data_IF_617604268498
#
_entry.id   IF_617604268498
#
_cell.length_a   1.000
_cell.length_b   1.000
_cell.length_c   1.000
_cell.angle_alpha   90.00
_cell.angle_beta   90.00
_cell.angle_gamma   90.00
#
_symmetry.space_group_name_H-M   'P 1'
#
loop_
_entity.id
_entity.type
_entity.pdbx_description
1 polymer ?
#
# COMPACT_ATOMS: atom_id res chain seq x y z
N UNK A 1 -20.58 -6.63 30.38
CA UNK A 1 -21.12 -7.87 31.38
C UNK A 1 -20.72 -8.15 32.09
N UNK A 2 -20.63 -7.35 33.24
CA UNK A 2 -20.16 -7.65 34.73
C UNK A 2 -21.01 -8.59 35.41
N UNK A 3 -20.15 -9.92 35.57
CA UNK A 3 -21.25 -11.01 36.41
C UNK A 3 -20.83 -10.59 37.90
N UNK A 4 -21.86 -9.50 38.64
CA UNK A 4 -21.95 -9.24 40.17
C UNK A 4 -22.92 -10.75 40.33
N UNK A 5 -21.53 -11.82 41.29
CA UNK A 5 -22.50 -12.78 41.81
C UNK A 5 -21.46 -13.02 43.62
N UNK A 6 -22.16 -11.32 44.03
CA UNK A 6 -21.91 -11.66 45.70
C UNK A 6 -22.76 -12.31 46.40
N UNK A 7 -22.10 -14.05 46.22
CA UNK A 7 -22.97 -14.76 47.34
C UNK A 7 -21.81 -14.55 48.41
N UNK A 8 -23.75 -13.37 49.20
CA UNK A 8 -23.83 -13.36 50.42
C UNK A 8 -23.75 -14.82 51.12
N UNK A 9 -22.33 -15.39 51.84
CA UNK A 9 -22.44 -16.14 53.06
C UNK A 9 -23.17 -15.49 54.45
N UNK A 10 -24.14 -15.91 54.34
CA UNK A 10 -25.07 -16.00 55.60
C UNK A 10 -24.69 -16.72 56.43
N UNK A 11 -23.97 -17.07 57.18
CA UNK A 11 -23.35 -17.97 57.86
C UNK A 11 -24.51 -17.86 59.01
N UNK A 12 -25.21 -18.36 59.23
CA UNK A 12 -26.23 -18.96 60.25
C UNK A 12 -25.50 -18.64 61.69
N UNK A 13 -25.29 -18.13 62.69
CA UNK A 13 -24.42 -17.91 63.69
C UNK A 13 -24.74 -18.55 64.94
N UNK A 14 -26.16 -19.57 64.63
CA UNK A 14 -26.50 -21.02 65.68
C UNK A 14 -25.68 -22.28 65.44
N UNK A 15 -24.42 -22.09 64.05
CA UNK A 15 -24.46 -23.87 63.97
C UNK A 15 -23.04 -24.21 64.58
N UNK A 16 -22.27 -23.05 64.67
CA UNK A 16 -20.90 -23.03 65.61
C UNK A 16 -20.57 -23.68 67.37
N UNK A 17 -21.97 -24.35 67.54
CA UNK A 17 -21.74 -24.70 69.61
C UNK A 17 -22.71 -26.21 69.43
N UNK A 18 -22.70 -27.25 68.34
CA UNK A 18 -23.35 -28.15 68.19
C UNK A 18 -22.01 -29.42 68.97
N UNK A 19 -22.01 -29.82 69.69
CA UNK A 19 -20.76 -30.84 69.67
C UNK A 19 -20.82 -32.01 69.02
N UNK A 20 -19.82 -32.07 68.52
CA UNK A 20 -19.70 -33.61 67.69
C UNK A 20 -20.80 -34.66 67.76
N UNK A 21 -21.67 -35.17 67.04
CA UNK A 21 -22.45 -36.65 67.22
C UNK A 21 -21.11 -37.45 68.28
N UNK A 22 -20.17 -37.48 67.31
CA UNK A 22 -19.52 -38.79 67.77
C UNK A 22 -19.14 -38.41 69.76
N UNK A 23 -18.70 -36.75 70.05
CA UNK A 23 -18.13 -36.52 71.36
C UNK A 23 -19.40 -36.95 71.73
N UNK A 24 -20.09 -36.70 71.83
CA UNK A 24 -21.49 -36.48 72.56
C UNK A 24 -21.88 -38.10 72.72
N UNK A 25 -21.83 -38.99 71.99
CA UNK A 25 -21.92 -40.10 72.29
C UNK A 25 -20.82 -41.19 72.92
N UNK A 26 -19.58 -40.57 72.70
CA UNK A 26 -18.68 -40.83 73.47
C UNK A 26 -18.89 -40.39 74.83
N UNK A 27 -19.25 -39.04 75.46
CA UNK A 27 -19.29 -38.73 76.51
C UNK A 27 -20.66 -39.49 77.46
N UNK A 28 -21.77 -39.75 76.77
CA UNK A 28 -23.30 -40.44 77.25
C UNK A 28 -22.42 -41.63 77.41
N UNK A 29 -21.72 -42.68 76.89
CA UNK A 29 -21.41 -44.14 77.06
C UNK A 29 -20.30 -43.65 78.91
N UNK A 30 -19.21 -42.95 78.33
CA UNK A 30 -18.59 -42.86 79.94
C UNK A 30 -19.32 -42.67 81.29
N UNK A 31 -20.27 -41.48 80.75
CA UNK A 31 -21.13 -40.95 82.08
C UNK A 31 -21.87 -42.12 82.67
N UNK A 32 -22.27 -42.91 81.15
CA UNK A 32 -23.20 -43.85 82.04
C UNK A 32 -22.55 -45.26 82.99
N UNK A 33 -21.18 -44.72 82.61
CA UNK A 33 -19.89 -46.20 83.20
C UNK A 33 -19.63 -45.15 84.49
N UNK A 34 -19.83 -44.27 84.30
CA UNK A 34 -19.31 -43.47 86.04
C UNK A 34 -20.90 -43.25 87.01
N UNK A 35 -21.93 -43.49 86.37
CA UNK A 35 -22.91 -43.56 86.95
C UNK A 35 -23.15 -44.95 87.84
N UNK A 36 -22.83 -46.17 86.97
CA UNK A 36 -22.67 -47.86 87.29
C UNK A 36 -21.34 -48.00 88.79
N UNK A 37 -20.17 -46.76 88.27
CA UNK A 37 -19.33 -46.99 89.29
C UNK A 37 -20.19 -46.15 90.56
N UNK A 38 -19.90 -45.15 90.59
CA UNK A 38 -21.15 -45.17 91.79
C UNK A 38 -22.15 -45.41 92.41
N UNK A 39 -22.69 -45.96 91.70
CA UNK A 39 -24.10 -47.23 92.60
C UNK A 39 -23.26 -48.58 93.24
N UNK A 40 -21.57 -48.79 92.94
CA UNK A 40 -21.03 -49.82 93.27
C UNK A 40 -20.15 -49.45 94.53
N UNK A 41 -19.49 -48.17 93.98
CA UNK A 41 -18.80 -48.12 95.08
C UNK A 41 -18.50 -46.47 95.47
N UNK A 42 -19.83 -45.41 95.76
CA UNK A 42 -19.42 -44.52 96.05
C UNK A 42 -19.09 -43.32 95.21
N UNK A 43 -19.64 -42.04 95.16
CA UNK A 43 -18.99 -40.94 94.72
C UNK A 43 -17.58 -40.83 94.50
N UNK A 44 -16.90 -40.72 95.62
CA UNK A 44 -15.34 -40.46 95.61
C UNK A 44 -14.68 -40.97 94.97
N UNK A 45 -15.13 -42.05 94.37
CA UNK A 45 -14.20 -42.98 93.39
C UNK A 45 -14.05 -42.17 92.13
N UNK A 46 -15.11 -41.51 91.79
CA UNK A 46 -15.05 -40.49 90.38
C UNK A 46 -14.70 -38.79 90.59
N UNK A 47 -14.92 -38.46 91.85
CA UNK A 47 -14.63 -36.88 92.17
C UNK A 47 -13.06 -36.71 91.64
N UNK A 48 -12.13 -37.03 91.62
CA UNK A 48 -10.99 -36.42 90.97
C UNK A 48 -11.17 -36.50 89.63
N UNK A 49 -11.93 -37.76 88.50
CA UNK A 49 -11.50 -38.36 87.45
C UNK A 49 -12.36 -37.27 86.46
N UNK A 50 -13.46 -37.06 86.98
CA UNK A 50 -14.80 -36.58 86.30
C UNK A 50 -14.24 -35.15 85.40
N UNK A 51 -13.42 -34.34 86.71
CA UNK A 51 -12.41 -33.10 85.93
C UNK A 51 -11.62 -33.36 84.82
N UNK A 52 -11.24 -34.63 85.00
CA UNK A 52 -9.87 -34.86 83.89
C UNK A 52 -10.79 -35.38 82.56
N UNK A 53 -11.93 -35.93 82.60
CA UNK A 53 -12.81 -36.64 81.49
C UNK A 53 -13.81 -35.33 80.47
N UNK A 54 -14.03 -34.33 81.61
CA UNK A 54 -14.57 -33.63 81.18
C UNK A 54 -13.90 -32.68 80.07
N UNK A 55 -12.08 -32.25 80.82
CA UNK A 55 -11.50 -31.55 80.34
C UNK A 55 -10.91 -32.14 79.03
N UNK A 56 -10.94 -33.96 78.79
CA UNK A 56 -10.49 -34.21 77.74
C UNK A 56 -11.74 -34.33 76.44
N UNK A 57 -12.88 -34.10 76.63
CA UNK A 57 -14.07 -34.24 75.79
C UNK A 57 -14.36 -32.72 75.63
N UNK A 58 -14.00 -32.13 76.24
CA UNK A 58 -13.61 -30.39 75.57
C UNK A 58 -12.84 -30.46 74.81
N UNK A 59 -11.51 -30.84 75.13
CA UNK A 59 -10.21 -30.28 74.23
C UNK A 59 -10.56 -31.16 72.98
N UNK A 60 -11.52 -32.76 72.98
CA UNK A 60 -11.42 -33.30 72.12
C UNK A 60 -12.50 -32.46 70.75
N UNK A 61 -13.80 -32.15 71.50
CA UNK A 61 -14.59 -30.93 70.76
C UNK A 61 -14.27 -29.90 70.51
N UNK A 62 -13.52 -29.26 70.53
CA UNK A 62 -12.72 -28.32 70.21
C UNK A 62 -11.56 -28.24 68.79
N UNK A 63 -10.95 -29.56 68.88
CA UNK A 63 -10.37 -29.92 68.09
C UNK A 63 -10.86 -30.84 66.99
N UNK A 64 -12.29 -30.75 67.15
CA UNK A 64 -13.37 -31.36 65.86
C UNK A 64 -14.14 -29.86 65.73
N UNK A 65 -14.05 -28.95 66.33
CA UNK A 65 -14.83 -27.84 65.71
C UNK A 65 -13.54 -27.30 64.37
N UNK A 66 -12.58 -27.07 64.95
CA UNK A 66 -11.16 -26.33 64.28
C UNK A 66 -11.10 -27.25 62.96
N UNK A 67 -10.80 -28.48 63.07
CA UNK A 67 -10.63 -29.74 62.36
C UNK A 67 -12.09 -29.28 60.74
N UNK A 68 -13.07 -29.19 61.62
CA UNK A 68 -14.42 -28.63 60.19
C UNK A 68 -13.60 -27.21 59.91
N UNK A 69 -13.91 -26.52 61.00
CA UNK A 69 -13.19 -25.24 60.14
C UNK A 69 -12.18 -25.28 58.68
N UNK A 70 -11.01 -25.82 59.33
CA UNK A 70 -9.97 -26.05 58.07
C UNK A 70 -10.02 -27.10 57.13
N UNK A 71 -11.58 -27.96 57.16
CA UNK A 71 -11.78 -28.50 56.24
C UNK A 71 -12.65 -27.49 55.27
N UNK A 72 -13.49 -27.15 55.80
CA UNK A 72 -14.31 -26.18 55.25
C UNK A 72 -13.51 -24.85 53.86
N UNK A 73 -12.06 -24.73 54.69
CA UNK A 73 -11.27 -23.57 54.28
C UNK A 73 -10.71 -24.49 52.81
N UNK A 74 -10.50 -25.57 53.44
CA UNK A 74 -9.58 -26.14 52.12
C UNK A 74 -10.87 -26.55 51.07
N UNK A 75 -12.02 -26.62 51.37
CA UNK A 75 -13.17 -26.75 49.89
C UNK A 75 -12.83 -25.37 49.27
N UNK A 76 -12.73 -24.05 50.11
CA UNK A 76 -12.77 -22.87 49.53
C UNK A 76 -11.70 -22.50 48.61
N UNK A 77 -10.84 -22.89 49.41
CA UNK A 77 -9.00 -22.91 48.49
C UNK A 77 -9.24 -23.83 47.27
N UNK A 78 -9.64 -25.06 47.41
CA UNK A 78 -10.02 -25.80 46.10
C UNK A 78 -10.95 -25.15 44.55
N UNK A 79 -12.34 -24.79 45.14
CA UNK A 79 -12.93 -23.41 44.17
C UNK A 79 -12.17 -23.22 43.58
N UNK A 80 -11.61 -21.87 44.48
CA UNK A 80 -10.75 -20.56 44.02
C UNK A 80 -9.37 -21.40 43.34
N UNK A 81 -8.70 -22.48 43.12
CA UNK A 81 -8.05 -22.81 42.72
C UNK A 81 -8.66 -23.35 41.13
N UNK A 82 -9.62 -23.94 41.18
CA UNK A 82 -10.30 -24.44 40.03
C UNK A 82 -11.07 -23.65 39.39
N UNK A 83 -11.30 -22.00 39.82
CA UNK A 83 -11.75 -21.13 39.05
C UNK A 83 -10.15 -20.20 37.90
N UNK A 84 -9.09 -20.12 39.20
CA UNK A 84 -8.38 -20.00 38.56
C UNK A 84 -7.36 -20.81 37.45
N UNK A 85 -7.82 -21.46 37.63
CA UNK A 85 -7.16 -22.54 36.73
C UNK A 85 -8.12 -22.42 34.82
N UNK A 86 -9.40 -22.48 35.41
CA UNK A 86 -10.28 -22.20 34.64
C UNK A 86 -10.22 -20.91 33.88
N UNK A 87 -9.68 -20.00 34.46
CA UNK A 87 -9.40 -18.03 34.13
C UNK A 87 -8.17 -18.25 33.20
N UNK A 88 -7.21 -18.70 33.75
CA UNK A 88 -5.90 -19.33 33.07
C UNK A 88 -6.31 -19.88 31.41
N UNK A 89 -6.53 -20.75 31.96
CA UNK A 89 -6.48 -21.98 30.43
C UNK A 89 -7.71 -20.84 29.05
N UNK A 90 -8.75 -20.14 29.70
CA UNK A 90 -9.63 -18.97 28.79
C UNK A 90 -8.08 -17.95 28.39
N UNK A 91 -7.49 -17.38 29.43
CA UNK A 91 -6.17 -16.25 28.64
C UNK A 91 -5.36 -16.66 28.31
N UNK A 92 -4.45 -18.21 28.43
CA UNK A 92 -3.75 -18.68 27.39
C UNK A 92 -4.21 -19.06 26.03
N UNK A 93 -5.98 -19.31 26.14
CA UNK A 93 -6.53 -19.52 24.37
C UNK A 93 -6.43 -18.22 24.04
N UNK A 94 -7.03 -17.33 24.87
CA UNK A 94 -6.92 -15.78 24.00
C UNK A 94 -5.63 -14.94 23.24
N UNK A 95 -4.67 -15.80 24.07
CA UNK A 95 -3.30 -15.40 23.94
C UNK A 95 -3.14 -16.18 22.58
N UNK A 96 -3.15 -17.43 22.65
CA UNK A 96 -2.67 -18.31 21.22
C UNK A 96 -3.35 -17.85 20.25
N UNK A 97 -4.47 -17.72 20.13
CA UNK A 97 -5.54 -16.32 19.03
C UNK A 97 -4.91 -15.64 18.63
N UNK A 98 -4.47 -14.70 19.67
CA UNK A 98 -4.04 -13.06 19.63
C UNK A 98 -2.53 -12.96 18.49
N UNK A 99 -2.03 -14.14 19.07
CA UNK A 99 -0.77 -14.70 18.38
C UNK A 99 -0.80 -15.13 17.00
N UNK A 100 -1.62 -15.52 17.24
CA UNK A 100 -1.81 -16.37 15.59
C UNK A 100 -2.49 -15.43 14.69
N UNK A 101 -3.46 -14.51 14.99
CA UNK A 101 -3.69 -13.08 14.32
C UNK A 101 -2.68 -12.58 13.79
N UNK A 102 -1.29 -12.35 14.37
CA UNK A 102 -0.75 -10.77 14.46
C UNK A 102 0.38 -11.73 13.60
N UNK A 103 0.54 -12.92 13.59
CA UNK A 103 1.40 -13.78 12.64
C UNK A 103 1.15 -13.16 11.00
N UNK A 104 -0.72 -14.15 10.74
CA UNK A 104 -1.34 -13.71 9.66
C UNK A 104 -1.02 -12.30 9.33
N UNK A 105 -1.55 -11.15 9.96
CA UNK A 105 -1.32 -9.92 9.94
C UNK A 105 -0.03 -9.37 9.37
N UNK A 106 1.06 -9.83 9.71
CA UNK A 106 2.43 -9.72 9.78
C UNK A 106 2.88 -10.34 8.24
N UNK A 107 2.87 -11.30 7.80
CA UNK A 107 2.23 -12.20 6.42
C UNK A 107 1.99 -11.21 5.56
N UNK A 108 0.51 -11.07 5.85
CA UNK A 108 -0.49 -10.12 5.16
C UNK A 108 0.49 -8.73 4.51
N UNK A 109 1.13 -8.01 5.43
CA UNK A 109 1.64 -6.91 5.35
C UNK A 109 2.94 -7.01 4.56
N UNK A 110 4.12 -8.06 4.95
CA UNK A 110 5.07 -8.65 4.44
C UNK A 110 5.02 -8.46 2.91
N UNK A 111 4.25 -9.43 2.09
CA UNK A 111 3.39 -9.73 1.13
C UNK A 111 3.14 -8.61 0.19
N UNK A 112 2.00 -7.31 1.07
CA UNK A 112 2.18 -6.34 0.23
C UNK A 112 2.96 -5.36 0.18
N UNK A 113 4.28 -5.35 1.37
CA UNK A 113 5.15 -4.61 1.24
C UNK A 113 6.00 -4.57 -0.50
N UNK A 114 5.97 -6.51 -0.73
CA UNK A 114 6.88 -7.09 -1.66
C UNK A 114 6.18 -6.38 -3.02
N UNK A 115 4.96 -6.63 -3.04
CA UNK A 115 4.08 -5.98 -4.36
C UNK A 115 4.29 -4.34 -4.32
N UNK A 116 4.06 -3.91 -3.28
CA UNK A 116 4.18 -2.01 -3.75
C UNK A 116 6.23 -1.85 -3.88
N UNK A 117 7.08 -2.78 -3.22
CA UNK A 117 7.88 -2.38 -4.09
C UNK A 117 8.44 -2.82 -5.63
N UNK A 118 7.49 -4.07 -5.61
CA UNK A 118 8.14 -4.22 -7.16
C UNK A 118 7.26 -3.08 -8.08
N UNK A 119 5.99 -2.76 -7.73
CA UNK A 119 5.15 -2.03 -8.45
C UNK A 119 6.26 -0.48 -8.78
N UNK A 120 6.84 -0.41 -7.57
CA UNK A 120 7.87 0.92 -7.42
C UNK A 120 9.60 0.68 -8.26
N UNK A 121 9.63 -0.76 -8.13
CA UNK A 121 10.39 -0.93 -9.17
C UNK A 121 9.89 -0.71 -10.88
N UNK A 122 9.55 -1.09 -11.53
CA UNK A 122 8.78 -1.07 -12.35
C UNK A 122 8.43 0.38 -12.76
N UNK A 123 7.72 0.99 -11.87
CA UNK A 123 7.59 2.60 -12.33
C UNK A 123 8.44 3.33 -12.59
N UNK A 124 9.95 3.28 -11.50
CA UNK A 124 11.05 3.70 -11.58
C UNK A 124 11.33 3.04 -13.43
N UNK A 125 11.38 1.89 -13.52
CA UNK A 125 12.23 1.73 -15.28
C UNK A 125 11.57 2.42 -16.04
N UNK A 126 9.97 2.23 -15.69
CA UNK A 126 9.00 2.85 -17.06
C UNK A 126 9.18 4.33 -17.16
N UNK A 127 9.66 5.17 -15.85
CA UNK A 127 10.21 6.35 -15.82
C UNK A 127 11.13 6.71 -16.40
N UNK A 128 12.24 6.03 -16.26
CA UNK A 128 14.15 6.02 -17.04
C UNK A 128 13.82 5.75 -18.49
N UNK A 129 12.83 5.08 -18.92
CA UNK A 129 12.67 4.50 -20.01
C UNK A 129 11.64 5.92 -21.30
N UNK A 130 11.21 6.32 -20.42
CA UNK A 130 9.93 8.13 -21.35
C UNK A 130 11.22 9.12 -21.10
N UNK A 131 12.14 9.05 -19.92
CA UNK A 131 13.44 10.29 -19.79
C UNK A 131 14.57 9.41 -20.82
N UNK A 132 14.63 8.35 -21.21
CA UNK A 132 15.52 8.39 -22.29
C UNK A 132 14.83 9.06 -23.66
N UNK A 133 13.23 8.43 -24.20
CA UNK A 133 12.61 8.98 -25.19
C UNK A 133 12.69 10.62 -24.88
N UNK A 134 12.29 11.50 -23.95
CA UNK A 134 12.64 12.61 -24.00
C UNK A 134 13.64 13.39 -24.58
N UNK A 135 14.95 12.99 -24.03
CA UNK A 135 16.09 12.52 -24.12
C UNK A 135 16.20 12.57 -25.80
N UNK A 136 16.01 11.34 -26.44
CA UNK A 136 16.21 11.66 -28.05
C UNK A 136 15.68 12.44 -28.79
N UNK A 137 14.21 13.18 -28.37
CA UNK A 137 13.50 13.28 -29.10
C UNK A 137 14.05 15.33 -28.48
N UNK A 138 14.41 15.57 -27.65
CA UNK A 138 14.93 16.66 -27.62
C UNK A 138 16.61 17.04 -28.42
N UNK A 139 17.17 15.52 -28.70
CA UNK A 139 18.93 15.75 -29.36
C UNK A 139 18.06 15.88 -30.78
N UNK A 140 16.80 15.11 -31.59
CA UNK A 140 16.33 15.34 -32.91
C UNK A 140 16.20 16.65 -33.07
N UNK A 141 15.37 17.51 -32.21
CA UNK A 141 14.60 18.98 -32.21
C UNK A 141 16.21 19.60 -32.32
N UNK A 142 16.94 19.55 -31.81
CA UNK A 142 18.31 20.34 -31.52
C UNK A 142 19.09 20.20 -33.19
N UNK A 143 19.17 18.91 -33.65
CA UNK A 143 19.99 18.43 -34.52
C UNK A 143 18.80 19.18 -36.33
N UNK A 144 17.41 19.35 -36.36
CA UNK A 144 16.77 20.07 -36.91
C UNK A 144 17.15 21.91 -36.98
N UNK A 145 16.84 22.41 -35.44
CA UNK A 145 16.73 23.67 -35.15
C UNK A 145 18.45 23.98 -36.06
N UNK A 146 19.56 23.60 -35.66
CA UNK A 146 20.43 23.47 -36.08
C UNK A 146 20.80 23.62 -37.71
N UNK A 147 20.54 22.83 -38.64
CA UNK A 147 19.82 23.12 -40.05
C UNK A 147 19.20 24.32 -40.32
N UNK A 148 17.82 24.42 -39.78
CA UNK A 148 16.86 25.34 -39.92
C UNK A 148 18.03 26.49 -39.40
N UNK A 149 18.91 27.04 -38.69
CA UNK A 149 19.58 28.03 -38.73
C UNK A 149 20.79 28.05 -39.97
N UNK A 150 21.14 27.22 -40.31
CA UNK A 150 22.19 27.10 -41.37
C UNK A 150 21.74 27.57 -42.34
N UNK A 151 20.01 27.22 -42.95
CA UNK A 151 19.72 27.40 -44.20
C UNK A 151 19.28 28.65 -44.10
N UNK A 152 18.49 29.72 -43.33
CA UNK A 152 18.36 30.97 -42.78
C UNK A 152 19.56 31.86 -42.85
N UNK A 153 20.92 30.83 -42.20
CA UNK A 153 21.91 32.06 -42.79
C UNK A 153 22.70 32.16 -44.23
N UNK A 154 22.35 31.07 -44.75
CA UNK A 154 22.30 30.84 -46.31
C UNK A 154 21.59 31.31 -46.85
N UNK A 155 20.55 31.71 -46.82
CA UNK A 155 19.26 32.35 -47.56
C UNK A 155 19.45 33.66 -47.03
N UNK A 156 19.63 34.54 -46.13
CA UNK A 156 20.39 35.81 -45.76
C UNK A 156 21.58 36.05 -46.30
N UNK A 157 22.52 35.00 -46.59
CA UNK A 157 23.78 35.75 -47.49
C UNK A 157 23.68 35.85 -48.76
N UNK A 158 22.76 35.33 -49.56
CA UNK A 158 22.53 34.76 -50.56
C UNK A 158 21.34 36.19 -51.18
N UNK A 159 20.79 36.50 -49.94
CA UNK A 159 19.95 37.49 -50.40
C UNK A 159 20.62 38.91 -50.48
N UNK A 160 21.74 39.09 -49.34
CA UNK A 160 22.35 40.21 -49.60
C UNK A 160 23.39 40.43 -50.10
N UNK A 161 23.74 39.07 -50.96
CA UNK A 161 24.34 39.27 -52.20
C UNK A 161 23.52 40.11 -53.96
N UNK A 162 22.33 39.60 -53.50
CA UNK A 162 21.25 39.82 -54.98
C UNK A 162 20.94 41.20 -54.83
N UNK A 163 20.65 41.34 -53.06
CA UNK A 163 20.85 42.82 -53.23
C UNK A 163 22.00 43.95 -53.07
N UNK A 164 23.17 43.33 -52.93
CA UNK A 164 24.36 43.92 -53.65
C UNK A 164 24.57 44.41 -55.10
N UNK A 165 24.20 42.52 -56.04
CA UNK A 165 24.39 42.86 -57.26
C UNK A 165 23.21 43.95 -58.06
N UNK A 166 21.85 44.14 -57.53
CA UNK A 166 20.68 45.18 -57.91
C UNK A 166 21.70 46.56 -57.37
N UNK A 167 22.37 46.88 -56.65
CA UNK A 167 23.01 48.47 -56.21
C UNK A 167 23.76 48.28 -57.28
N UNK A 168 24.82 47.40 -57.09
CA UNK A 168 25.79 47.53 -58.34
C UNK A 168 25.31 47.92 -59.88
N UNK A 169 24.32 47.31 -59.79
CA UNK A 169 23.44 47.64 -61.04
C UNK A 169 23.12 48.59 -61.62
N UNK A 170 22.14 49.19 -60.27
CA UNK A 170 21.81 50.56 -60.19
C UNK A 170 22.82 52.16 -60.53
N UNK A 171 24.19 51.69 -60.06
CA UNK A 171 25.66 52.50 -59.66
C UNK A 171 25.89 52.61 -61.05
N UNK A 172 25.85 50.99 -61.71
CA UNK A 172 26.32 51.72 -63.08
C UNK A 172 25.07 52.24 -63.96
N UNK A 173 23.91 51.68 -63.97
CA UNK A 173 23.00 52.68 -64.63
C UNK A 173 23.37 54.28 -64.68
N UNK A 174 23.47 54.21 -63.46
CA UNK A 174 23.47 56.15 -62.99
C UNK A 174 24.82 56.12 -63.60
N UNK A 175 25.76 55.42 -63.76
CA UNK A 175 27.01 56.10 -64.27
C UNK A 175 27.30 56.38 -65.94
N UNK A 176 26.65 55.54 -66.22
CA UNK A 176 26.08 55.28 -67.72
C UNK A 176 25.42 56.70 -68.39
N UNK A 177 24.19 56.85 -67.61
CA UNK A 177 23.62 58.22 -67.58
C UNK A 177 24.02 59.32 -67.45
N UNK A 178 25.17 59.68 -66.52
CA UNK A 178 25.48 60.53 -66.04
C UNK A 178 27.16 61.02 -67.13
N UNK A 179 27.46 59.92 -68.05
CA UNK A 179 28.90 59.87 -68.73
C UNK A 179 27.80 60.22 -69.99
N UNK A 180 26.81 60.06 -70.52
CA UNK A 180 26.05 60.40 -71.87
C UNK A 180 25.71 61.57 -71.46
N UNK A 181 25.22 62.54 -70.50
CA UNK A 181 25.13 63.41 -70.34
C UNK A 181 25.67 64.79 -70.01
N UNK A 182 27.19 64.49 -69.64
CA UNK A 182 28.55 64.92 -69.62
C UNK A 182 29.65 64.63 -70.59
N UNK A 183 28.94 64.00 -71.60
CA UNK A 183 29.64 63.98 -73.24
C UNK A 183 29.56 64.71 -74.54
N UNK A 184 29.70 65.85 -73.61
CA UNK A 184 29.87 66.72 -74.76
C UNK A 184 31.57 67.34 -74.82
N UNK A 185 31.81 66.52 -75.85
CA UNK A 185 33.34 67.20 -76.21
C UNK A 185 34.43 66.19 -76.50
N UNK A 186 34.54 65.88 -78.50
CA UNK A 186 36.11 65.43 -78.81
C UNK A 186 35.51 64.22 -79.10
N UNK A 187 35.37 63.97 -79.92
CA UNK A 187 36.06 62.54 -81.06
C UNK A 187 36.49 61.34 -80.46
N UNK A 188 36.07 60.19 -81.10
CA UNK A 188 35.97 59.66 -82.44
C UNK A 188 35.90 58.46 -82.80
N UNK A 189 35.09 58.13 -83.80
CA UNK A 189 34.97 57.16 -84.98
C UNK A 189 35.43 55.55 -83.83
N UNK A 190 34.70 54.76 -83.27
CA UNK A 190 34.68 53.28 -83.90
C UNK A 190 33.23 52.56 -83.56
N UNK A 191 32.24 53.25 -84.53
CA UNK A 191 31.26 52.01 -85.19
C UNK A 191 31.95 50.37 -85.64
N UNK A 192 32.04 49.69 -84.33
CA UNK A 192 32.62 48.19 -84.70
C UNK A 192 31.11 47.37 -84.26
N UNK A 193 30.13 46.91 -85.23
CA UNK A 193 29.80 46.04 -85.23
C UNK A 193 28.79 45.27 -83.94
N UNK A 194 27.26 45.73 -84.29
CA UNK A 194 25.98 44.86 -83.67
C UNK A 194 26.04 43.57 -84.20
N UNK A 195 27.11 42.35 -83.42
CA UNK A 195 26.43 41.27 -83.52
C UNK A 195 25.04 41.04 -82.70
N UNK A 196 23.78 41.33 -83.49
CA UNK A 196 22.90 40.51 -82.76
C UNK A 196 22.87 38.68 -82.83
N UNK A 197 23.88 38.46 -81.83
CA UNK A 197 23.45 37.55 -80.92
C UNK A 197 22.81 36.88 -80.54
N UNK A 198 22.01 36.27 -80.39
CA UNK A 198 20.70 35.72 -79.17
C UNK A 198 20.83 35.67 -77.98
N UNK A 199 20.43 36.06 -77.17
CA UNK A 199 20.81 35.65 -75.35
C UNK A 199 20.62 34.04 -75.81
N UNK A 200 21.69 33.45 -74.83
CA UNK A 200 21.82 31.86 -75.01
C UNK A 200 20.59 31.66 -74.09
N UNK A 201 20.22 30.90 -74.82
CA UNK A 201 18.64 30.18 -74.61
C UNK A 201 18.83 29.61 -73.33
N UNK A 202 18.43 29.82 -71.93
CA UNK A 202 18.24 29.41 -71.00
C UNK A 202 17.95 27.68 -71.04
N UNK A 203 18.78 26.61 -70.81
CA UNK A 203 19.22 25.61 -70.97
C UNK A 203 17.92 25.44 -69.75
N UNK A 204 16.39 24.65 -70.41
CA UNK A 204 15.51 24.26 -69.82
C UNK A 204 16.30 22.54 -69.53
N UNK A 205 16.07 22.52 -67.39
CA UNK A 205 16.88 21.08 -67.10
C UNK A 205 15.93 19.82 -67.85
N UNK A 206 15.95 19.30 -68.54
CA UNK A 206 15.38 17.76 -68.82
C UNK A 206 15.43 17.20 -67.69
N UNK A 207 13.70 17.14 -67.03
CA UNK A 207 13.55 16.29 -66.34
C UNK A 207 13.29 15.00 -66.60
N UNK A 208 13.55 13.79 -66.67
CA UNK A 208 13.31 13.20 -67.37
C UNK A 208 12.14 12.12 -66.72
N UNK A 209 10.86 12.02 -67.69
CA UNK A 209 10.35 11.14 -67.33
C UNK A 209 8.62 11.60 -66.70
N UNK A 210 7.87 12.52 -67.52
CA UNK A 210 6.25 12.30 -67.35
C UNK A 210 5.98 11.79 -68.38
N UNK A 211 5.68 10.60 -68.27
CA UNK A 211 4.48 9.99 -69.11
C UNK A 211 3.88 8.50 -68.50
N UNK A 212 2.90 9.18 -68.22
CA UNK A 212 1.61 8.00 -67.61
C UNK A 212 1.46 6.65 -68.54
N UNK A 213 1.37 5.71 -68.04
CA UNK A 213 0.82 4.38 -68.25
C UNK A 213 1.64 3.67 -67.31
N UNK A 214 0.60 3.25 -66.12
CA UNK A 214 0.36 1.87 -65.18
C UNK A 214 -0.04 0.98 -66.09
N UNK A 215 -0.09 -0.45 -66.17
CA UNK A 215 0.33 -0.71 -64.77
C UNK A 215 1.64 -2.36 -64.91
N UNK A 216 1.91 -2.56 -63.94
CA UNK A 216 1.99 -4.10 -63.16
C UNK A 216 3.12 -5.47 -63.54
N UNK A 217 3.89 -6.03 -62.03
CA UNK A 217 5.14 -6.78 -62.61
C UNK A 217 6.34 -6.60 -62.13
N UNK A 218 6.62 -6.56 -61.01
CA UNK A 218 7.58 -7.90 -60.58
C UNK A 218 9.25 -7.79 -61.52
N UNK A 219 9.80 -7.58 -60.29
CA UNK A 219 11.21 -7.78 -60.00
C UNK A 219 12.42 -6.30 -59.29
N UNK A 220 13.46 -7.02 -58.32
CA UNK A 220 14.50 -6.76 -57.78
C UNK A 220 15.03 -5.14 -57.59
N UNK A 221 14.95 -4.52 -56.60
CA UNK A 221 16.39 -3.80 -55.98
C UNK A 221 17.61 -3.04 -56.78
N UNK A 222 17.07 -2.02 -56.95
CA UNK A 222 19.01 -1.79 -56.66
C UNK A 222 19.08 -0.18 -55.79
N UNK A 223 19.27 -0.38 -54.55
CA UNK A 223 19.29 1.51 -53.94
C UNK A 223 20.20 1.82 -54.08
N UNK A 224 19.82 3.48 -53.84
CA UNK A 224 20.27 4.54 -54.03
C UNK A 224 19.93 5.61 -52.92
N UNK A 225 21.53 5.58 -51.99
CA UNK A 225 20.90 6.43 -50.83
C UNK A 225 20.18 7.92 -50.96
N UNK A 226 19.20 8.51 -50.43
CA UNK A 226 19.56 9.57 -50.23
C UNK A 226 17.97 10.26 -50.91
N UNK A 227 16.66 9.51 -51.25
CA UNK A 227 15.44 10.46 -51.81
C UNK A 227 14.20 9.81 -50.52
N UNK A 228 14.20 10.55 -49.79
CA UNK A 228 13.17 10.54 -48.64
C UNK A 228 11.68 10.30 -49.47
N UNK A 229 10.78 9.22 -49.60
CA UNK A 229 10.16 9.16 -49.46
C UNK A 229 9.25 9.07 -48.36
N UNK A 230 8.21 9.67 -48.49
CA UNK A 230 7.14 10.25 -47.01
C UNK A 230 6.05 9.26 -47.47
N UNK A 231 6.41 8.05 -47.02
CA UNK A 231 5.77 6.73 -46.65
C UNK A 231 4.71 6.76 -45.15
N UNK A 232 3.52 7.75 -45.23
CA UNK A 232 2.00 7.68 -44.71
C UNK A 232 1.78 6.05 -45.47
N UNK A 233 2.06 4.87 -44.49
CA UNK A 233 1.62 3.69 -44.57
C UNK A 233 0.80 3.31 -43.22
N UNK A 234 -0.16 3.38 -43.07
CA UNK A 234 -1.29 2.96 -42.51
C UNK A 234 -1.48 1.99 -42.97
N UNK A 235 -2.20 0.99 -42.15
CA UNK A 235 -2.45 -0.70 -42.65
C UNK A 235 -0.69 -1.37 -41.86
N UNK A 236 -0.84 -1.69 -41.19
CA UNK A 236 -1.20 -2.97 -40.75
C UNK A 236 -1.31 -3.25 -38.85
N UNK A 237 -2.59 -2.78 -38.62
CA UNK A 237 -2.87 -3.55 -37.05
C UNK A 237 -2.32 -5.16 -36.55
N UNK A 238 -1.20 -5.35 -36.16
CA UNK A 238 -1.66 -6.70 -35.31
C UNK A 238 -2.85 -5.91 -34.05
N UNK A 239 -3.88 -6.43 -34.07
CA UNK A 239 -5.19 -6.55 -33.13
C UNK A 239 -4.11 -6.95 -31.67
N UNK A 240 -3.56 -6.25 -30.66
CA UNK A 240 -3.17 -6.69 -29.48
C UNK A 240 -4.35 -5.76 -28.99
N UNK A 241 -5.75 -7.02 -28.76
CA UNK A 241 -6.62 -7.43 -28.21
C UNK A 241 -5.60 -7.86 -26.66
N UNK A 242 -5.91 -7.09 -25.23
CA UNK A 242 -6.39 -7.84 -24.01
C UNK A 242 -7.25 -7.04 -23.17
N UNK A 243 -8.50 -7.84 -23.93
CA UNK A 243 -9.75 -7.33 -23.07
C UNK A 243 -9.57 -7.52 -21.89
N UNK A 244 -9.90 -6.65 -20.75
CA UNK A 244 -10.80 -7.01 -19.54
C UNK A 244 -11.86 -7.53 -19.99
N UNK A 245 -11.56 -9.10 -19.89
CA UNK A 245 -13.78 -9.96 -20.06
C UNK A 245 -13.45 -9.95 -18.46
N UNK A 246 -14.40 -8.80 -18.09
CA UNK A 246 -15.27 -9.02 -16.90
C UNK A 246 -16.75 -10.63 -17.31
N UNK A 247 -16.21 -11.46 -16.81
CA UNK A 247 -17.02 -12.18 -16.49
C UNK A 247 -18.02 -12.36 -15.46
N UNK A 248 -18.92 -11.78 -15.19
CA UNK A 248 -19.88 -11.49 -14.30
C UNK A 248 -20.92 -12.79 -14.71
N UNK A 249 -21.04 -13.77 -13.91
CA UNK A 249 -22.30 -14.49 -14.02
C UNK A 249 -22.09 -14.58 -12.34
N UNK A 250 -22.85 -13.99 -11.51
CA UNK A 250 -24.45 -14.01 -11.33
C UNK A 250 -24.47 -14.84 -10.20
N UNK A 251 -25.07 -14.73 -9.08
CA UNK A 251 -25.74 -15.05 -7.96
C UNK A 251 -25.88 -14.34 -6.83
N UNK A 252 -27.08 -13.43 -7.12
CA UNK A 252 -28.08 -13.36 -6.68
C UNK A 252 -28.54 -12.80 -5.32
N UNK A 253 -28.44 -11.94 -4.49
CA UNK A 253 -29.63 -10.91 -3.92
C UNK A 253 -29.34 -11.62 -2.22
N UNK A 254 -29.71 -10.26 -1.54
CA UNK A 254 -30.61 -10.13 -0.54
C UNK A 254 -29.64 -10.46 1.25
N UNK A 255 -29.30 -9.92 1.92
CA UNK A 255 -30.18 -9.14 2.92
C UNK A 255 -29.16 -9.47 4.28
N UNK A 256 -28.39 -9.20 5.44
CA UNK A 256 -29.48 -7.80 6.41
C UNK A 256 -27.87 -7.34 6.97
N UNK A 257 -28.19 -6.37 7.86
CA UNK A 257 -26.87 -6.36 8.94
C UNK A 257 -26.76 -4.62 8.93
N UNK A 258 -27.77 -3.81 9.50
CA UNK A 258 -27.60 -2.48 10.57
C UNK A 258 -25.90 -2.62 11.71
N UNK A 259 -25.38 -1.25 11.57
CA UNK A 259 -25.69 -0.87 13.19
C UNK A 259 -24.11 -0.32 12.80
N UNK A 260 -24.54 1.65 12.35
CA UNK A 260 -24.33 2.77 14.19
C UNK A 260 -22.92 2.91 14.15
N UNK A 261 -22.61 4.25 13.00
CA UNK A 261 -21.38 5.04 13.52
C UNK A 261 -21.70 6.04 13.90
N UNK A 262 -22.26 6.67 15.49
CA UNK A 262 -22.41 7.67 16.00
C UNK A 262 -21.33 8.61 16.78
N UNK A 263 -20.82 9.51 16.89
CA UNK A 263 -20.33 10.00 17.99
C UNK A 263 -19.34 9.90 18.80
N UNK A 264 -17.84 10.31 18.64
CA UNK A 264 -16.98 10.89 19.87
C UNK A 264 -16.58 12.69 19.32
N UNK A 265 -17.41 13.11 19.62
CA UNK A 265 -17.21 14.60 19.89
C UNK A 265 -17.71 15.17 20.96
N UNK A 266 -17.29 15.68 22.06
CA UNK A 266 -17.73 16.52 22.98
C UNK A 266 -16.80 15.90 24.44
N UNK A 267 -16.04 17.23 25.28
CA UNK A 267 -16.25 17.19 26.49
C UNK A 267 -14.22 16.59 26.81
N UNK A 268 -13.90 17.84 26.90
CA UNK A 268 -12.78 18.17 28.09
C UNK A 268 -13.52 19.91 28.33
N UNK A 269 -14.22 20.15 29.36
CA UNK A 269 -14.39 21.07 30.23
C UNK A 269 -14.76 20.61 30.84
N UNK A 270 -14.07 20.54 32.32
CA UNK A 270 -14.63 21.01 33.78
C UNK A 270 -13.45 20.47 34.67
N UNK A 271 -12.43 20.59 34.97
CA UNK A 271 -11.47 20.72 36.76
C UNK A 271 -10.72 21.02 36.61
#
# INVERSE_FOLDING_TARGET
MELEDGVLYQEDPGSSAMMSERVSGLASSIYREFERMIGKYDEDVVKELMPLVVAVLENLDSVFAENQEHEVELELLKEDNEQLITQYEREKALRKSAEERYIEYEDSQEQEKKDLQSRVQMLEAQTRQMELKTKNCADQIGRLEEREAELKKEYNALHQRHTEMIHSYMEHLERTKYQQMTGETTDNASQSRIRKERPVSLGIFSLPGSDVMTPDLHREAVETPGTDTWRYNSISHPRSNTSLKLEANESLRRGDGKSSQENLETQWSDS
#
